data_IF_004733535044
#
_entry.id   IF_004733535044
#
_cell.length_a   1.000
_cell.length_b   1.000
_cell.length_c   1.000
_cell.angle_alpha   90.00
_cell.angle_beta   90.00
_cell.angle_gamma   90.00
#
_symmetry.space_group_name_H-M   'P 1'
#
loop_
_entity.id
_entity.type
_entity.pdbx_description
1 polymer ?
#
# COMPACT_ATOMS: atom_id res chain seq x y z
N UNK A 1 -2.43 -24.98 66.54
CA UNK A 1 -1.35 -26.11 66.81
C UNK A 1 -1.77 -27.27 66.40
N UNK A 2 -1.39 -27.50 64.83
CA UNK A 2 -0.37 -28.83 64.73
C UNK A 2 -1.41 -30.17 64.43
N UNK A 3 -2.09 -31.01 63.06
CA UNK A 3 -0.67 -31.19 61.77
C UNK A 3 -1.78 -32.05 60.82
N UNK A 4 -1.20 -31.54 59.90
CA UNK A 4 -1.10 -32.45 58.54
C UNK A 4 -1.36 -34.10 58.41
N UNK A 5 -2.52 -34.58 58.31
CA UNK A 5 -2.33 -36.17 57.97
C UNK A 5 -2.99 -35.96 55.85
N UNK A 6 -2.10 -36.39 55.00
CA UNK A 6 -2.64 -36.63 53.70
C UNK A 6 -3.40 -38.28 53.83
N UNK A 7 -4.44 -38.29 53.05
CA UNK A 7 -4.79 -39.75 52.43
C UNK A 7 -5.63 -39.31 51.11
N UNK A 8 -4.86 -40.17 50.11
CA UNK A 8 -5.32 -40.03 48.87
C UNK A 8 -6.52 -41.23 48.94
N UNK A 9 -7.75 -40.92 48.26
CA UNK A 9 -9.11 -42.03 47.93
C UNK A 9 -9.46 -41.38 46.50
N UNK A 10 -9.42 -42.65 45.37
CA UNK A 10 -9.81 -42.13 44.52
C UNK A 10 -11.55 -42.29 44.71
N UNK A 11 -12.18 -41.72 44.16
CA UNK A 11 -13.70 -42.31 44.35
C UNK A 11 -14.40 -41.90 42.78
N UNK A 12 -14.89 -42.75 41.95
CA UNK A 12 -15.65 -42.29 40.88
C UNK A 12 -17.09 -42.71 41.26
N UNK A 13 -17.51 -41.05 40.58
CA UNK A 13 -19.12 -40.89 40.11
C UNK A 13 -19.07 -40.07 39.32
N UNK A 14 -20.02 -39.99 38.55
CA UNK A 14 -20.65 -39.08 37.51
C UNK A 14 -20.69 -38.15 36.92
N UNK A 15 -21.15 -38.47 35.29
CA UNK A 15 -21.44 -37.36 34.19
C UNK A 15 -21.72 -36.12 34.94
N UNK A 16 -20.85 -34.77 35.29
CA UNK A 16 -21.54 -33.31 35.10
C UNK A 16 -21.50 -33.19 33.77
N UNK A 17 -23.18 -32.46 33.05
CA UNK A 17 -22.54 -32.35 31.47
C UNK A 17 -22.88 -30.84 32.31
N UNK A 18 -21.41 -29.54 31.76
CA UNK A 18 -21.06 -28.79 32.02
C UNK A 18 -21.59 -28.36 30.55
N UNK A 19 -23.11 -27.39 30.42
CA UNK A 19 -23.44 -26.56 29.09
C UNK A 19 -22.39 -26.08 29.35
N UNK A 20 -21.11 -26.17 28.18
CA UNK A 20 -20.23 -25.17 27.68
C UNK A 20 -21.48 -24.35 26.81
N UNK A 21 -22.11 -22.96 27.11
CA UNK A 21 -22.68 -22.23 26.29
C UNK A 21 -21.27 -21.62 25.99
N UNK A 22 -21.26 -22.49 24.11
CA UNK A 22 -20.68 -21.36 23.41
C UNK A 22 -21.25 -19.72 23.30
N UNK A 23 -20.67 -18.79 24.01
CA UNK A 23 -20.50 -17.55 23.64
C UNK A 23 -20.58 -16.94 22.69
N UNK A 24 -20.78 -16.59 21.80
CA UNK A 24 -20.34 -15.80 20.57
C UNK A 24 -19.29 -15.09 20.85
N UNK A 25 -17.71 -15.84 20.96
CA UNK A 25 -16.47 -14.41 21.28
C UNK A 25 -16.94 -14.04 19.72
N UNK A 26 -17.12 -12.41 19.81
CA UNK A 26 -17.23 -11.78 18.57
C UNK A 26 -15.46 -11.61 18.24
N UNK A 27 -15.77 -11.42 16.99
CA UNK A 27 -14.49 -10.81 16.53
C UNK A 27 -14.02 -10.03 17.12
N UNK A 28 -12.65 -10.06 18.18
CA UNK A 28 -11.93 -8.91 18.78
C UNK A 28 -10.78 -8.51 17.18
N UNK A 29 -11.27 -7.74 16.39
CA UNK A 29 -10.83 -7.39 15.41
C UNK A 29 -10.08 -5.93 16.71
N UNK A 30 -9.16 -5.89 16.10
CA UNK A 30 -7.93 -4.88 17.37
C UNK A 30 -8.49 -3.82 16.08
N UNK A 31 -8.82 -2.84 16.66
CA UNK A 31 -9.37 -1.44 15.99
C UNK A 31 -8.24 -0.94 17.17
N UNK A 32 -6.94 -1.06 16.47
CA UNK A 32 -5.97 -0.41 17.07
C UNK A 32 -6.13 0.54 15.36
N UNK A 33 -6.56 1.97 16.04
CA UNK A 33 -6.79 3.23 15.43
C UNK A 33 -5.29 3.78 15.14
N UNK A 34 -4.88 3.90 13.94
CA UNK A 34 -3.59 4.98 13.46
C UNK A 34 -3.84 6.55 14.21
N UNK A 35 -4.29 6.42 15.23
CA UNK A 35 -4.58 8.17 15.33
C UNK A 35 -3.18 8.94 15.99
N UNK A 36 -2.81 9.59 15.20
CA UNK A 36 -1.95 10.80 15.52
C UNK A 36 -0.22 10.24 16.17
N UNK A 37 0.68 10.28 15.32
CA UNK A 37 1.69 10.95 15.23
C UNK A 37 1.93 11.64 13.68
N UNK A 38 2.15 12.64 13.65
CA UNK A 38 2.74 13.42 12.37
C UNK A 38 4.20 12.19 11.36
N UNK A 39 3.56 11.94 10.89
CA UNK A 39 4.57 10.86 9.79
C UNK A 39 3.80 10.10 9.02
N UNK A 40 3.70 10.99 7.56
CA UNK A 40 3.01 10.55 6.81
C UNK A 40 2.82 8.79 6.23
N UNK A 41 1.83 8.18 6.86
CA UNK A 41 1.81 6.59 6.71
C UNK A 41 2.09 6.13 4.83
N UNK A 42 3.42 5.32 4.53
CA UNK A 42 3.28 4.33 3.54
C UNK A 42 2.36 3.51 3.50
N UNK A 43 1.60 3.55 2.19
CA UNK A 43 0.38 2.75 2.25
C UNK A 43 0.36 1.28 2.30
N UNK A 44 -0.30 0.70 3.12
CA UNK A 44 -0.25 -0.60 3.40
C UNK A 44 -1.72 -1.07 2.84
N UNK A 45 -1.68 -2.32 2.42
CA UNK A 45 -2.65 -3.15 1.83
C UNK A 45 -3.30 -3.79 3.14
N UNK A 46 -3.40 -3.82 4.36
CA UNK A 46 -3.70 -4.37 4.85
C UNK A 46 -4.40 -3.71 6.20
N UNK A 47 -4.04 -2.43 6.08
CA UNK A 47 -4.49 -1.02 6.64
C UNK A 47 -6.12 -0.39 6.27
N UNK A 48 -7.07 -0.64 7.21
CA UNK A 48 -8.03 0.19 6.66
C UNK A 48 -7.69 1.59 6.91
N UNK A 49 -8.30 2.09 5.78
CA UNK A 49 -8.61 3.63 5.38
C UNK A 49 -10.24 4.42 5.06
N UNK A 50 -10.42 5.08 5.99
CA UNK A 50 -11.37 6.19 6.16
C UNK A 50 -11.48 7.44 5.23
N UNK A 51 -12.72 7.81 5.27
CA UNK A 51 -12.70 9.01 4.23
C UNK A 51 -11.76 10.15 5.16
N UNK A 52 -10.69 11.03 4.62
CA UNK A 52 -10.19 12.07 4.80
C UNK A 52 -8.84 11.58 5.05
N UNK A 53 -8.53 10.15 5.50
CA UNK A 53 -7.23 9.53 5.66
C UNK A 53 -5.81 9.53 4.48
N UNK A 54 -5.06 9.94 5.11
CA UNK A 54 -4.22 10.12 4.22
C UNK A 54 -2.75 9.26 4.21
N UNK A 55 -1.75 8.92 2.72
CA UNK A 55 -1.47 8.15 2.50
C UNK A 55 -0.12 8.28 1.98
N UNK A 56 1.34 8.28 2.12
CA UNK A 56 2.18 8.19 0.88
C UNK A 56 2.40 6.64 -0.07
N UNK A 57 2.14 7.10 -1.29
CA UNK A 57 2.25 5.84 -2.05
C UNK A 57 3.17 6.02 -3.39
N UNK A 58 4.08 5.65 -3.89
CA UNK A 58 5.59 5.79 -4.95
C UNK A 58 5.18 7.18 -5.14
N UNK A 59 5.77 8.32 -3.89
CA UNK A 59 6.20 9.50 -4.00
C UNK A 59 4.80 10.78 -3.88
N UNK A 60 3.88 9.51 -3.70
CA UNK A 60 2.73 10.76 -4.06
C UNK A 60 1.87 10.62 -2.93
N UNK A 61 1.13 11.73 -2.10
CA UNK A 61 0.22 11.86 -0.77
C UNK A 61 -1.35 11.38 -1.60
N UNK A 62 -1.90 10.91 -1.22
CA UNK A 62 -3.12 10.12 -1.37
C UNK A 62 -4.16 10.76 -0.45
N UNK A 63 -5.53 10.76 -0.60
CA UNK A 63 -6.08 10.74 0.64
C UNK A 63 -7.83 10.05 0.29
N UNK A 64 -8.34 9.04 0.79
CA UNK A 64 -8.96 8.45 0.65
C UNK A 64 -10.48 8.98 0.19
N UNK A 65 -11.50 8.97 -0.40
CA UNK A 65 -12.44 9.16 -0.53
C UNK A 65 -13.66 8.62 0.13
N UNK A 66 -13.89 7.25 0.25
CA UNK A 66 -14.49 6.54 1.38
C UNK A 66 -13.67 5.39 1.97
N UNK A 67 -14.02 4.88 2.85
CA UNK A 67 -14.06 3.63 3.38
C UNK A 67 -13.29 2.62 2.10
N UNK A 68 -11.82 2.04 2.60
CA UNK A 68 -11.27 1.51 1.69
C UNK A 68 -9.94 0.58 2.69
N UNK A 69 -9.78 -0.96 2.10
CA UNK A 69 -8.85 -1.60 2.07
C UNK A 69 -8.39 -2.55 1.56
N UNK A 70 -6.83 -2.52 1.40
CA UNK A 70 -6.06 -3.81 -0.21
C UNK A 70 -6.41 -2.68 -1.45
N UNK A 71 -6.84 -1.62 -1.72
CA UNK A 71 -7.29 -1.07 -3.14
C UNK A 71 -5.77 -0.34 -3.24
N UNK A 72 -5.93 0.04 -3.88
CA UNK A 72 -3.90 0.71 -4.64
C UNK A 72 -4.31 1.93 -5.04
N UNK A 73 -3.24 2.79 -4.44
CA UNK A 73 -3.88 4.57 -5.26
C UNK A 73 -3.47 4.42 -6.85
N UNK A 74 -4.41 4.78 -7.37
CA UNK A 74 -3.98 4.73 -8.90
C UNK A 74 -4.58 6.17 -9.35
N UNK A 75 -3.52 6.90 -10.15
CA UNK A 75 -4.15 7.71 -10.52
C UNK A 75 -4.95 7.89 -12.21
N UNK A 76 -4.41 7.40 -12.39
CA UNK A 76 -5.58 6.68 -13.82
C UNK A 76 -6.45 6.30 -13.78
N UNK A 77 -7.24 5.87 -12.28
CA UNK A 77 -8.12 5.32 -11.73
C UNK A 77 -9.05 6.17 -10.77
N UNK A 78 -9.66 7.42 -11.98
CA UNK A 78 -10.78 8.61 -11.16
C UNK A 78 -11.72 8.11 -10.22
N UNK A 79 -12.60 6.83 -10.44
CA UNK A 79 -13.39 6.26 -9.87
C UNK A 79 -12.94 5.25 -8.91
N UNK A 80 -11.69 5.33 -8.47
CA UNK A 80 -11.25 4.55 -7.39
C UNK A 80 -11.48 5.55 -5.95
N UNK A 81 -11.83 4.49 -4.98
CA UNK A 81 -11.46 5.18 -3.35
C UNK A 81 -10.54 6.13 -3.22
N UNK A 82 -9.41 6.19 -3.52
CA UNK A 82 -7.80 7.22 -3.55
C UNK A 82 -7.91 8.17 -4.52
N UNK A 83 -8.00 9.44 -3.44
CA UNK A 83 -7.56 11.03 -4.72
C UNK A 83 -6.46 11.34 -4.62
N UNK A 84 -5.32 11.68 -5.42
CA UNK A 84 -3.75 12.17 -5.49
C UNK A 84 -4.49 13.55 -4.95
N UNK A 85 -3.77 14.06 -4.17
CA UNK A 85 -3.54 15.46 -3.32
C UNK A 85 -1.94 16.26 -4.41
N UNK A 86 -0.89 15.39 -3.92
CA UNK A 86 0.29 15.87 -4.29
C UNK A 86 1.43 15.35 -4.75
N UNK A 87 2.18 15.65 -5.09
CA UNK A 87 3.95 14.80 -4.99
C UNK A 87 4.61 14.72 -4.32
N UNK A 88 4.89 14.01 -3.36
CA UNK A 88 5.67 14.48 -2.56
C UNK A 88 7.17 14.20 -2.96
N UNK A 89 7.53 15.61 -3.20
CA UNK A 89 9.18 15.88 -3.63
C UNK A 89 9.92 16.49 -2.07
N UNK A 90 10.84 15.39 -1.98
CA UNK A 90 11.68 15.45 -0.39
C UNK A 90 12.71 16.86 -0.75
N UNK A 91 13.08 17.39 -1.59
CA UNK A 91 13.31 18.85 -1.77
C UNK A 91 12.59 19.77 -1.33
N UNK A 92 13.09 20.71 -0.08
CA UNK A 92 12.40 21.83 0.06
C UNK A 92 12.70 23.59 -0.72
N UNK A 93 12.07 23.12 -1.73
CA UNK A 93 12.44 24.38 -2.46
C UNK A 93 11.03 24.36 -3.48
N UNK A 94 10.30 25.32 -3.18
CA UNK A 94 9.07 25.74 -3.52
C UNK A 94 9.26 27.16 -5.10
N UNK A 95 10.10 26.20 -5.67
CA UNK A 95 9.98 27.05 -6.77
C UNK A 95 9.92 25.90 -8.19
N UNK A 96 8.62 25.90 -8.92
CA UNK A 96 8.95 24.90 -9.87
C UNK A 96 10.11 25.01 -10.90
N UNK A 97 10.69 24.08 -11.76
CA UNK A 97 10.29 23.23 -12.39
C UNK A 97 10.72 21.73 -12.41
N UNK A 98 9.57 20.89 -12.62
CA UNK A 98 9.74 19.54 -13.23
C UNK A 98 10.74 18.59 -13.11
N UNK A 99 12.15 18.87 -11.99
CA UNK A 99 13.02 17.95 -11.81
C UNK A 99 13.03 16.53 -11.46
N UNK A 100 11.89 16.53 -11.27
CA UNK A 100 11.43 14.60 -10.85
C UNK A 100 12.59 14.05 -11.70
N UNK A 101 13.77 13.56 -11.08
CA UNK A 101 14.91 12.84 -11.13
C UNK A 101 14.67 12.07 -12.99
N UNK A 102 14.71 12.89 -13.64
CA UNK A 102 14.54 12.14 -14.97
C UNK A 102 15.72 11.65 -15.77
N UNK A 103 15.75 9.97 -15.53
CA UNK A 103 17.03 9.20 -15.71
C UNK A 103 17.01 8.85 -17.25
N UNK A 104 18.29 8.35 -17.32
CA UNK A 104 18.45 8.15 -18.97
C UNK A 104 17.07 6.64 -18.95
N UNK A 105 16.72 6.15 -19.49
CA UNK A 105 16.03 4.32 -19.86
C UNK A 105 16.99 3.75 -19.66
N UNK A 106 16.71 2.42 -18.63
CA UNK A 106 18.27 1.43 -18.68
C UNK A 106 16.98 0.10 -18.84
N UNK A 107 17.11 -1.01 -19.88
CA UNK A 107 16.34 -1.96 -19.75
C UNK A 107 16.99 -2.88 -18.14
N UNK A 108 16.09 -3.60 -17.63
CA UNK A 108 16.17 -4.12 -16.43
C UNK A 108 16.34 -3.54 -15.40
N UNK A 109 16.33 -2.83 -15.18
CA UNK A 109 15.99 -1.72 -14.07
C UNK A 109 14.64 -1.68 -13.40
N UNK A 110 14.25 -1.77 -12.29
CA UNK A 110 12.73 -1.77 -11.17
C UNK A 110 12.75 -0.36 -11.66
N UNK A 111 11.42 0.32 -12.42
CA UNK A 111 10.84 1.28 -12.22
C UNK A 111 9.18 1.47 -11.52
N UNK A 112 9.25 2.23 -10.65
CA UNK A 112 7.95 2.46 -9.89
C UNK A 112 7.30 3.22 -10.65
N UNK A 113 5.75 3.25 -10.82
CA UNK A 113 4.74 3.79 -11.31
C UNK A 113 4.72 4.90 -10.96
N UNK A 114 4.87 6.18 -11.87
CA UNK A 114 5.27 7.84 -12.03
C UNK A 114 6.70 8.30 -12.45
N UNK A 115 7.94 7.04 -12.71
CA UNK A 115 8.53 7.22 -12.72
C UNK A 115 9.06 7.72 -14.08
N UNK A 116 10.19 9.01 -14.14
CA UNK A 116 10.22 9.52 -15.22
C UNK A 116 12.27 9.00 -15.85
N UNK A 117 11.68 8.85 -17.16
CA UNK A 117 12.98 8.47 -18.42
C UNK A 117 13.24 9.25 -19.42
N UNK A 118 14.30 10.17 -19.50
CA UNK A 118 14.30 9.72 -20.82
C UNK A 118 15.42 9.10 -22.36
N UNK A 119 15.00 9.29 -23.13
CA UNK A 119 14.97 8.46 -23.99
C UNK A 119 16.28 9.14 -25.30
N UNK A 120 17.50 8.88 -26.24
CA UNK A 120 18.25 9.48 -26.64
C UNK A 120 17.44 10.61 -27.34
N UNK A 121 16.54 10.32 -28.28
CA UNK A 121 16.00 11.27 -28.64
C UNK A 121 15.32 12.73 -28.41
N UNK A 122 15.10 12.73 -27.35
CA UNK A 122 15.45 13.53 -26.05
C UNK A 122 13.99 13.73 -25.37
N UNK A 123 13.11 12.02 -25.62
CA UNK A 123 11.58 12.56 -25.27
C UNK A 123 11.53 11.95 -23.77
N UNK A 124 10.63 12.37 -22.32
CA UNK A 124 10.34 11.79 -21.46
C UNK A 124 9.46 11.11 -21.81
N UNK A 125 9.35 9.97 -20.93
CA UNK A 125 8.23 8.70 -20.57
C UNK A 125 8.53 8.99 -19.41
N UNK A 126 6.69 8.61 -18.95
CA UNK A 126 6.43 8.00 -17.37
C UNK A 126 5.63 6.66 -17.14
N UNK A 127 6.46 6.50 -16.28
CA UNK A 127 6.17 4.45 -16.16
C UNK A 127 4.56 4.81 -16.02
N UNK A 128 3.86 4.08 -16.28
CA UNK A 128 2.21 4.14 -15.98
C UNK A 128 1.79 3.52 -14.51
N UNK A 129 0.52 3.63 -14.23
CA UNK A 129 0.65 2.84 -13.02
C UNK A 129 0.21 1.69 -13.31
N UNK A 130 0.32 0.61 -12.34
CA UNK A 130 -0.33 -0.95 -11.79
C UNK A 130 -1.44 -0.93 -12.70
N UNK A 131 -1.46 -2.06 -13.51
CA UNK A 131 -0.56 -3.00 -13.58
C UNK A 131 0.70 -2.93 -14.66
N UNK A 132 0.71 -1.78 -15.10
CA UNK A 132 1.90 -1.86 -16.10
C UNK A 132 3.22 -1.41 -15.95
N UNK A 133 3.40 -1.22 -14.57
CA UNK A 133 5.06 -1.16 -13.39
C UNK A 133 4.98 -1.98 -13.85
N UNK A 134 5.35 -3.91 -13.40
CA UNK A 134 6.28 -4.39 -14.00
C UNK A 134 7.11 -4.42 -15.67
N UNK A 135 5.82 -3.85 -16.48
CA UNK A 135 6.62 -3.79 -18.01
C UNK A 135 7.77 -2.76 -17.98
N UNK A 136 7.58 -1.98 -17.37
CA UNK A 136 8.57 -0.41 -17.60
C UNK A 136 10.33 -0.82 -17.10
N UNK A 137 10.31 -2.36 -16.49
CA UNK A 137 11.62 -2.83 -16.74
C UNK A 137 11.99 -3.35 -17.93
N UNK A 138 11.22 -3.98 -18.46
CA UNK A 138 11.25 -4.69 -19.71
C UNK A 138 11.98 -4.14 -20.94
N UNK A 139 12.89 -4.65 -21.76
CA UNK A 139 13.19 -4.15 -22.88
C UNK A 139 12.39 -3.78 -24.25
N UNK A 140 11.21 -5.07 -24.33
CA UNK A 140 10.15 -5.31 -25.11
C UNK A 140 9.36 -3.84 -24.75
N UNK A 141 9.02 -3.09 -23.71
CA UNK A 141 8.68 -2.65 -23.39
C UNK A 141 8.99 -1.28 -23.52
N UNK A 142 10.67 -0.56 -23.85
CA UNK A 142 11.21 0.44 -23.86
C UNK A 142 10.24 1.63 -24.54
N UNK A 143 10.57 2.86 -23.91
CA UNK A 143 9.50 3.82 -23.98
C UNK A 143 10.03 4.07 -25.47
N UNK A 144 9.09 4.24 -26.57
CA UNK A 144 9.00 5.54 -27.44
C UNK A 144 9.77 4.63 -28.61
N UNK A 145 10.38 3.49 -28.23
CA UNK A 145 11.23 2.38 -29.62
C UNK A 145 10.21 1.55 -29.80
N UNK A 146 9.82 0.51 -29.21
CA UNK A 146 9.07 -1.03 -29.11
C UNK A 146 7.30 -0.40 -29.98
N UNK A 147 6.92 -1.45 -30.48
CA UNK A 147 5.28 -1.26 -30.65
C UNK A 147 4.32 -1.50 -29.07
N UNK A 148 4.81 -2.33 -28.07
CA UNK A 148 4.10 -2.23 -26.92
C UNK A 148 4.29 -1.07 -25.46
N UNK A 149 5.27 -0.02 -26.24
CA UNK A 149 5.59 0.69 -25.04
C UNK A 149 4.60 1.62 -24.67
N UNK A 150 3.56 1.78 -25.50
CA UNK A 150 2.39 2.48 -25.04
C UNK A 150 1.54 1.61 -23.60
N UNK A 151 1.69 0.61 -23.65
CA UNK A 151 1.15 -0.46 -22.51
C UNK A 151 1.64 -0.01 -21.34
N UNK A 152 3.27 0.03 -21.27
CA UNK A 152 4.14 0.45 -20.06
C UNK A 152 4.22 1.79 -19.95
N UNK A 153 4.22 2.90 -20.63
CA UNK A 153 4.71 4.06 -20.40
C UNK A 153 4.03 5.17 -21.12
N UNK A 154 3.84 6.22 -20.68
CA UNK A 154 2.74 7.45 -21.34
C UNK A 154 3.83 8.42 -21.46
N UNK A 155 3.71 9.07 -23.09
CA UNK A 155 4.71 10.48 -23.14
C UNK A 155 4.15 11.35 -22.18
N UNK A 156 5.75 12.35 -21.66
CA UNK A 156 5.00 13.51 -21.24
C UNK A 156 5.38 14.37 -22.13
N UNK A 157 4.10 15.42 -21.89
CA UNK A 157 4.39 16.61 -22.85
C UNK A 157 5.13 17.50 -22.35
#
# INVERSE_FOLDING_TARGET
MKKSTLLVICVLSALSLSSVSLVAQANDRPTTLPSERSGLQTWNKETVYTKGDSTRYLGRLWVAKWWTQGDRPQRDNESGPWKLVRLIDNDNNHIKPNNFKVTRYRAGVKYSAGDRVRMPNGNVYRCRDWPATPWCELEGYAPGKTQHWRDAWSRVN
#
